data_IF_886905520204
#
_entry.id   IF_886905520204
#
_cell.length_a   1.000
_cell.length_b   1.000
_cell.length_c   1.000
_cell.angle_alpha   90.00
_cell.angle_beta   90.00
_cell.angle_gamma   90.00
#
_symmetry.space_group_name_H-M   'P 1'
#
loop_
_entity.id
_entity.type
_entity.pdbx_description
1 polymer ?
#
# COMPACT_ATOMS: atom_id res chain seq x y z
N UNK A 1 26.03 8.76 2.01
CA UNK A 1 25.71 8.90 3.25
C UNK A 1 24.44 8.27 3.53
N UNK A 2 24.95 6.65 4.06
CA UNK A 2 23.99 6.04 4.27
C UNK A 2 23.13 5.99 5.61
N UNK A 3 21.56 6.17 5.59
CA UNK A 3 21.22 5.78 6.35
C UNK A 3 20.47 4.54 6.78
N UNK A 4 21.16 3.88 7.29
CA UNK A 4 20.33 2.67 8.32
C UNK A 4 18.92 2.93 8.96
N UNK A 5 18.17 2.74 8.32
CA UNK A 5 16.89 2.92 8.85
C UNK A 5 16.73 1.73 9.79
N UNK A 6 17.32 2.09 11.45
CA UNK A 6 16.61 1.64 12.22
C UNK A 6 15.04 1.45 12.45
N UNK A 7 14.21 0.46 12.78
CA UNK A 7 12.99 0.13 12.64
C UNK A 7 12.63 0.81 13.73
N UNK A 8 11.88 2.18 13.43
CA UNK A 8 11.18 3.18 13.97
C UNK A 8 10.31 2.74 14.64
N UNK A 9 10.13 2.63 16.02
CA UNK A 9 8.87 1.83 16.78
C UNK A 9 7.85 3.25 16.85
N UNK A 10 6.68 2.83 16.23
CA UNK A 10 5.40 3.45 16.15
C UNK A 10 4.70 4.03 17.67
N UNK A 11 5.49 4.93 18.38
CA UNK A 11 4.85 5.61 19.74
C UNK A 11 3.67 6.08 19.36
N UNK A 12 3.06 6.66 18.52
CA UNK A 12 2.07 7.72 17.86
C UNK A 12 1.36 6.83 16.81
N UNK A 13 0.15 5.95 17.22
CA UNK A 13 -0.55 4.99 16.35
C UNK A 13 -1.54 5.81 15.47
N UNK A 14 -2.67 5.29 14.95
CA UNK A 14 -3.21 5.93 14.09
C UNK A 14 -4.23 5.97 15.08
N UNK A 15 -4.92 7.62 14.90
CA UNK A 15 -6.69 7.48 16.01
C UNK A 15 -7.65 6.94 16.29
N UNK A 16 -7.80 6.55 17.16
CA UNK A 16 -9.57 5.60 17.52
C UNK A 16 -10.14 6.12 16.21
N UNK A 17 -10.90 5.07 15.77
CA UNK A 17 -12.34 5.39 14.68
C UNK A 17 -11.63 4.90 13.59
N UNK A 18 -10.14 5.45 13.12
CA UNK A 18 -9.36 5.16 12.07
C UNK A 18 -9.76 3.67 11.12
N UNK A 19 -10.54 3.79 9.85
CA UNK A 19 -10.27 2.84 9.15
C UNK A 19 -9.23 1.46 8.36
N UNK A 20 -8.94 0.90 9.27
CA UNK A 20 -7.95 0.03 8.13
C UNK A 20 -8.56 -1.02 7.51
N UNK A 21 -7.16 -1.62 6.36
CA UNK A 21 -7.61 -2.73 5.75
C UNK A 21 -6.05 -3.62 6.16
N UNK A 22 -6.92 -4.89 6.47
CA UNK A 22 -5.82 -5.76 7.01
C UNK A 22 -5.76 -7.12 5.91
N UNK A 23 -4.31 -7.22 5.64
CA UNK A 23 -3.67 -8.26 4.59
C UNK A 23 -3.16 -9.43 5.59
N UNK A 24 -3.46 -10.45 5.09
CA UNK A 24 -2.12 -11.40 5.38
C UNK A 24 -1.16 -11.38 4.42
N UNK A 25 -0.32 -11.45 5.28
CA UNK A 25 1.40 -11.82 4.76
C UNK A 25 1.53 -13.00 3.75
N UNK A 26 0.85 -13.71 4.27
CA UNK A 26 0.93 -15.58 4.13
C UNK A 26 -0.19 -15.78 3.52
N UNK A 27 -0.01 -16.60 2.10
CA UNK A 27 -1.46 -16.92 1.31
C UNK A 27 -1.12 -16.20 -0.10
N UNK A 28 -1.82 -16.48 -1.12
CA UNK A 28 -1.70 -16.08 -2.56
C UNK A 28 -2.35 -14.41 -2.29
N UNK A 29 -3.77 -14.63 -4.05
CA UNK A 29 -4.93 -13.40 -4.03
C UNK A 29 -5.62 -13.73 -2.41
N UNK A 30 -5.15 -13.53 -1.36
CA UNK A 30 -6.09 -13.54 0.11
C UNK A 30 -7.00 -12.11 -0.35
N UNK A 31 -7.44 -11.91 -0.07
CA UNK A 31 -8.78 -10.30 0.07
C UNK A 31 -8.38 -9.92 1.19
N UNK A 32 -8.49 -8.64 1.22
CA UNK A 32 -8.18 -7.85 2.62
C UNK A 32 -9.28 -7.30 3.34
N UNK A 33 -9.18 -7.32 4.06
CA UNK A 33 -10.40 -7.36 5.22
C UNK A 33 -10.54 -5.67 5.72
N UNK A 34 -11.35 -5.04 5.77
CA UNK A 34 -11.32 -4.51 6.80
C UNK A 34 -11.64 -4.21 8.47
N UNK A 35 -11.37 -2.81 9.08
CA UNK A 35 -11.56 -2.98 10.43
C UNK A 35 -11.54 -1.62 11.02
N UNK A 36 -11.79 -1.62 12.29
CA UNK A 36 -11.75 -0.14 12.62
C UNK A 36 -10.93 0.07 14.32
N UNK A 37 -10.04 0.48 14.44
CA UNK A 37 -9.32 0.76 15.52
C UNK A 37 -9.76 1.28 16.55
N UNK A 38 -9.70 0.39 17.82
CA UNK A 38 -10.88 0.69 18.73
C UNK A 38 -9.47 1.32 19.77
N UNK A 39 -8.29 0.44 19.98
CA UNK A 39 -7.43 1.21 20.42
C UNK A 39 -5.96 1.57 20.17
N UNK A 40 -5.15 2.05 20.49
CA UNK A 40 -3.44 1.94 20.32
C UNK A 40 -2.48 2.08 21.51
N UNK A 41 -2.26 0.86 22.31
CA UNK A 41 -1.15 1.50 23.47
C UNK A 41 0.35 1.17 23.55
N UNK A 42 0.77 2.17 23.56
CA UNK A 42 2.40 1.87 23.38
C UNK A 42 2.85 1.43 24.83
N UNK A 43 3.40 0.28 25.01
CA UNK A 43 4.39 -0.07 26.11
C UNK A 43 5.46 1.05 26.93
N UNK A 44 5.79 0.66 27.70
CA UNK A 44 6.79 1.94 28.48
C UNK A 44 8.29 1.97 27.19
N UNK A 45 8.68 2.89 26.54
CA UNK A 45 9.87 3.02 25.92
C UNK A 45 9.26 2.71 24.67
N UNK A 46 8.01 2.92 24.27
CA UNK A 46 7.26 2.34 23.07
C UNK A 46 7.71 1.25 22.33
N UNK A 47 8.61 0.17 22.94
CA UNK A 47 8.72 -1.25 22.68
C UNK A 47 8.00 -2.38 22.32
N UNK A 48 6.83 -2.19 23.29
CA UNK A 48 5.60 -3.44 22.43
C UNK A 48 4.14 -2.32 22.34
N UNK A 49 3.58 -2.62 21.47
CA UNK A 49 2.28 -1.69 20.89
C UNK A 49 1.40 -3.08 20.56
N UNK A 50 0.33 -2.35 21.29
CA UNK A 50 -0.90 -2.87 21.09
C UNK A 50 -1.88 -2.33 20.45
N UNK A 51 -2.57 -2.62 19.37
CA UNK A 51 -3.82 -2.22 18.69
C UNK A 51 -4.97 -3.10 18.69
N UNK A 52 -6.18 -2.90 19.22
CA UNK A 52 -7.10 -3.24 19.13
C UNK A 52 -8.31 -2.95 17.48
N UNK A 53 -8.33 -3.53 17.25
CA UNK A 53 -9.01 -3.27 15.71
C UNK A 53 -11.09 -4.35 15.80
N UNK A 54 -11.72 -3.13 15.83
CA UNK A 54 -13.36 -4.49 15.58
C UNK A 54 -13.09 -4.56 14.15
N UNK A 55 -13.67 -6.02 13.81
CA UNK A 55 -13.49 -6.03 12.44
C UNK A 55 -15.18 -7.28 12.82
N UNK A 56 -15.85 -7.70 11.58
CA UNK A 56 -16.23 -8.88 11.70
C UNK A 56 -15.98 -9.87 11.95
N UNK A 57 -16.91 -11.11 12.78
CA UNK A 57 -16.64 -12.11 13.28
C UNK A 57 -15.68 -12.90 12.70
N UNK A 58 -16.29 -13.12 10.70
CA UNK A 58 -15.46 -13.70 9.85
C UNK A 58 -14.59 -13.25 9.30
N UNK A 59 -14.00 -12.38 9.60
CA UNK A 59 -12.73 -11.19 9.62
C UNK A 59 -12.00 -11.75 10.78
N UNK A 60 -12.30 -12.03 12.26
CA UNK A 60 -11.59 -12.36 13.10
C UNK A 60 -11.63 -13.65 13.23
N UNK A 61 -11.89 -14.56 13.18
CA UNK A 61 -11.76 -16.34 12.59
C UNK A 61 -10.79 -16.44 11.78
N UNK A 62 -10.90 -15.37 10.17
CA UNK A 62 -9.91 -15.93 9.04
C UNK A 62 -8.20 -15.09 9.19
N UNK A 63 -8.48 -14.25 10.45
CA UNK A 63 -7.00 -13.49 10.63
C UNK A 63 -6.14 -14.52 12.17
N UNK A 64 -7.31 -14.87 12.98
CA UNK A 64 -7.00 -15.34 14.37
C UNK A 64 -5.25 -16.20 13.90
N UNK A 65 -4.12 -15.87 15.00
CA UNK A 65 -2.91 -16.35 14.59
C UNK A 65 -2.00 -15.77 13.52
N UNK A 66 -2.57 -14.69 12.38
CA UNK A 66 -1.49 -14.62 11.44
C UNK A 66 -0.89 -14.09 11.30
N UNK A 67 -0.10 -13.29 10.65
CA UNK A 67 0.91 -12.20 10.29
C UNK A 67 -0.01 -11.09 9.48
N UNK A 68 -0.03 -10.20 9.39
CA UNK A 68 -0.79 -9.32 8.56
C UNK A 68 -0.11 -7.94 8.36
N UNK A 69 -0.13 -7.58 7.07
CA UNK A 69 -0.05 -5.79 7.16
C UNK A 69 -1.46 -5.25 7.21
N UNK A 70 -1.28 -4.03 7.56
CA UNK A 70 -2.19 -2.90 8.06
C UNK A 70 -1.99 -1.85 7.46
N UNK A 71 -2.92 -1.12 6.51
CA UNK A 71 -2.60 -0.13 6.37
C UNK A 71 -3.99 0.92 6.43
N UNK A 72 -3.66 1.84 7.23
CA UNK A 72 -4.64 2.92 7.68
C UNK A 72 -5.30 3.98 6.33
N UNK A 73 -6.47 3.83 6.30
CA UNK A 73 -6.91 4.92 5.27
C UNK A 73 -6.67 6.11 5.65
N UNK A 74 -6.51 6.74 4.63
CA UNK A 74 -6.15 8.16 4.93
C UNK A 74 -7.25 8.97 4.80
N UNK A 75 -8.01 9.53 6.20
CA UNK A 75 -9.00 10.08 6.49
C UNK A 75 -9.81 11.26 5.78
N UNK A 76 -10.50 11.10 5.35
CA UNK A 76 -11.54 11.79 4.60
C UNK A 76 -12.26 13.43 5.91
N UNK A 77 -11.38 14.34 5.40
CA UNK A 77 -11.35 15.46 6.22
C UNK A 77 -10.25 16.23 6.40
N UNK A 78 -10.28 17.57 6.73
CA UNK A 78 -9.18 18.70 6.90
C UNK A 78 -7.82 18.51 7.63
N UNK A 79 -8.33 17.44 8.25
CA UNK A 79 -7.15 16.67 9.21
C UNK A 79 -6.17 15.72 8.44
N UNK A 80 -4.67 16.43 8.39
CA UNK A 80 -3.68 15.47 7.72
C UNK A 80 -3.67 14.57 8.52
N UNK A 81 -3.85 13.09 8.41
CA UNK A 81 -4.03 11.74 8.90
C UNK A 81 -2.46 10.89 7.85
N UNK A 82 -1.73 11.24 8.30
CA UNK A 82 -0.59 10.02 7.31
C UNK A 82 -1.10 8.65 6.94
N UNK A 83 -0.77 8.24 6.03
CA UNK A 83 -1.29 7.00 5.59
C UNK A 83 -0.29 6.29 6.08
N UNK A 84 -0.22 5.12 6.91
CA UNK A 84 0.52 4.39 7.50
C UNK A 84 0.21 3.10 7.15
N UNK A 85 1.68 2.32 6.95
CA UNK A 85 1.47 0.81 6.53
C UNK A 85 2.18 0.39 7.56
N UNK A 86 2.36 -1.08 8.45
CA UNK A 86 2.63 -1.57 9.61
C UNK A 86 2.52 -2.90 9.50
N UNK A 87 3.02 -3.66 9.76
CA UNK A 87 3.23 -4.72 9.87
C UNK A 87 2.57 -5.59 11.70
N UNK A 88 2.21 -6.39 12.03
CA UNK A 88 1.66 -7.18 12.83
C UNK A 88 1.10 -8.58 13.20
N UNK A 89 0.90 -9.28 14.12
CA UNK A 89 0.22 -9.91 14.38
C UNK A 89 -0.98 -9.95 14.86
N UNK A 90 -2.61 -10.61 14.43
CA UNK A 90 -3.40 -10.44 14.23
C UNK A 90 -3.92 -11.67 15.08
N UNK A 91 -4.49 -11.31 16.66
CA UNK A 91 -4.85 -12.42 17.38
C UNK A 91 -6.49 -11.90 18.10
N UNK A 92 -7.24 -13.41 17.83
CA UNK A 92 -8.86 -12.83 18.53
C UNK A 92 -8.31 -12.77 19.67
N UNK A 93 -9.34 -10.91 20.12
CA UNK A 93 -9.47 -10.79 20.87
C UNK A 93 -10.88 -10.95 21.79
N UNK A 94 -12.10 -11.19 20.95
CA UNK A 94 -13.52 -11.41 21.34
C UNK A 94 -13.78 -11.31 19.72
N UNK A 95 -15.20 -11.96 19.57
CA UNK A 95 -16.09 -12.27 18.69
C UNK A 95 -16.05 -11.21 17.38
N UNK A 96 -15.62 -10.15 17.80
CA UNK A 96 -15.60 -8.91 17.17
C UNK A 96 -14.31 -8.00 16.83
N UNK A 97 -13.21 -8.53 17.62
CA UNK A 97 -12.32 -7.57 17.55
C UNK A 97 -11.32 -8.48 17.64
N UNK A 98 -9.96 -7.90 16.95
CA UNK A 98 -8.34 -8.58 17.10
C UNK A 98 -7.39 -7.68 17.82
N UNK A 99 -7.14 -8.40 18.58
CA UNK A 99 -5.59 -7.69 19.23
C UNK A 99 -4.23 -8.04 17.82
N UNK A 100 -3.79 -6.73 17.36
CA UNK A 100 -2.55 -6.68 16.84
C UNK A 100 -1.52 -5.93 17.83
N UNK A 101 -0.99 -7.41 17.71
CA UNK A 101 0.73 -7.48 18.56
C UNK A 101 2.19 -7.26 17.66
N UNK A 102 3.30 -7.20 18.70
CA UNK A 102 4.21 -6.66 17.48
C UNK A 102 4.24 -5.90 16.11
N UNK A 103 3.87 -4.72 16.45
CA UNK A 103 3.87 -4.08 15.31
C UNK A 103 4.92 -3.19 14.96
N UNK A 104 5.18 -3.14 13.26
CA UNK A 104 6.49 -2.65 12.94
C UNK A 104 6.05 -2.07 11.98
N UNK A 105 6.59 -0.37 12.26
CA UNK A 105 5.98 0.64 10.70
C UNK A 105 7.00 -0.28 9.37
N UNK A 106 6.29 -0.12 8.41
CA UNK A 106 6.85 -0.48 7.40
C UNK A 106 6.84 1.12 6.26
N UNK A 107 6.31 1.78 6.81
CA UNK A 107 5.84 3.30 5.70
C UNK A 107 4.81 4.06 6.18
N UNK A 108 5.32 5.23 6.20
CA UNK A 108 4.01 6.51 6.67
C UNK A 108 3.92 7.44 5.35
N UNK A 109 3.18 8.42 4.78
CA UNK A 109 2.87 8.73 4.03
C UNK A 109 1.87 10.54 4.36
N UNK A 110 2.73 11.51 4.56
CA UNK A 110 1.69 12.75 4.79
C UNK A 110 1.00 12.69 3.94
N UNK A 111 1.37 13.38 2.55
CA UNK A 111 0.70 14.05 1.38
C UNK A 111 -0.29 13.27 0.87
N UNK A 112 -0.25 11.46 0.77
CA UNK A 112 -0.29 10.67 -0.11
C UNK A 112 -1.80 9.75 0.55
N UNK A 113 -2.56 9.72 -0.53
CA UNK A 113 -3.73 8.06 0.34
C UNK A 113 -3.21 6.98 -0.12
N UNK A 114 -2.08 6.68 -0.44
CA UNK A 114 -1.11 5.69 -0.74
C UNK A 114 0.38 5.54 -0.60
N UNK A 115 0.75 4.72 0.37
CA UNK A 115 2.26 4.54 -0.03
C UNK A 115 2.75 3.59 -0.99
N UNK A 116 4.08 4.26 -1.43
CA UNK A 116 4.42 3.93 -2.64
C UNK A 116 5.69 2.86 -2.43
N UNK A 117 5.72 1.72 -3.09
CA UNK A 117 7.21 1.03 -3.54
C UNK A 117 7.74 1.70 -4.04
N UNK A 118 9.52 1.65 -4.11
CA UNK A 118 9.81 1.84 -5.53
C UNK A 118 10.46 0.41 -6.07
N UNK A 119 10.35 0.08 -7.13
CA UNK A 119 10.38 -0.94 -7.79
C UNK A 119 10.93 -0.98 -9.31
N UNK A 120 11.47 -1.59 -10.13
CA UNK A 120 11.53 -1.60 -11.86
C UNK A 120 10.61 -2.81 -12.12
N UNK A 121 9.61 -2.63 -12.43
CA UNK A 121 8.41 -3.18 -12.92
C UNK A 121 8.52 -3.02 -14.59
N UNK A 122 8.36 -4.18 -15.23
CA UNK A 122 7.58 -3.57 -17.14
C UNK A 122 6.00 -3.38 -17.02
N UNK A 123 6.39 -2.14 -17.63
CA UNK A 123 4.50 -2.00 -17.80
C UNK A 123 4.36 -1.32 -19.23
N UNK A 124 2.94 -1.72 -20.06
CA UNK A 124 2.57 -1.75 -21.65
C UNK A 124 1.68 -0.64 -21.23
N UNK A 125 1.89 0.68 -21.73
CA UNK A 125 0.82 1.55 -22.09
C UNK A 125 0.50 1.54 -23.46
N UNK A 126 -1.08 1.57 -23.16
CA UNK A 126 -1.63 2.41 -24.77
C UNK A 126 -2.74 3.30 -24.90
N UNK A 127 -2.38 4.43 -25.65
CA UNK A 127 -2.97 5.29 -26.01
C UNK A 127 -3.39 4.99 -27.26
N UNK A 128 -4.68 6.54 -27.80
CA UNK A 128 -4.77 6.36 -28.97
C UNK A 128 -3.88 6.67 -30.09
N UNK A 129 -2.95 7.39 -29.93
CA UNK A 129 -1.48 7.74 -30.90
C UNK A 129 -0.41 6.63 -31.08
N UNK A 130 -0.57 6.06 -29.81
CA UNK A 130 0.47 4.96 -30.33
C UNK A 130 0.66 3.99 -29.04
N UNK A 131 1.80 3.39 -28.53
CA UNK A 131 2.17 2.15 -27.40
C UNK A 131 3.24 2.63 -26.99
N UNK A 132 3.69 2.52 -25.62
CA UNK A 132 4.92 2.21 -24.60
C UNK A 132 4.90 1.43 -24.17
N UNK A 133 5.99 0.61 -24.12
CA UNK A 133 6.89 -0.22 -23.14
C UNK A 133 7.81 0.66 -22.36
N UNK A 134 7.75 0.69 -20.80
CA UNK A 134 8.36 1.76 -20.27
C UNK A 134 8.38 0.78 -18.40
N UNK A 135 9.35 1.18 -17.98
CA UNK A 135 9.41 0.87 -16.33
C UNK A 135 8.65 1.60 -15.24
N UNK A 136 8.53 0.95 -14.28
CA UNK A 136 7.92 1.61 -13.31
C UNK A 136 9.39 2.28 -12.37
N UNK A 137 9.11 3.77 -11.86
CA UNK A 137 10.52 4.20 -11.05
C UNK A 137 9.35 3.17 -9.29
N UNK A 138 8.63 4.18 -9.14
CA UNK A 138 7.56 3.58 -7.99
C UNK A 138 6.47 3.40 -8.29
N UNK A 139 5.87 2.53 -7.42
CA UNK A 139 3.95 2.13 -7.81
C UNK A 139 3.24 2.30 -6.70
N UNK A 140 2.44 2.28 -6.30
CA UNK A 140 0.92 2.56 -5.38
C UNK A 140 -0.18 1.93 -6.05
N UNK A 141 -1.13 1.79 -4.85
CA UNK A 141 -2.74 1.69 -5.08
C UNK A 141 -3.51 2.55 -6.64
N UNK A 142 -2.80 3.60 -6.39
CA UNK A 142 -3.44 5.22 -6.88
C UNK A 142 -2.87 5.37 -7.93
N UNK A 143 -1.73 4.57 -8.58
CA UNK A 143 -0.83 5.11 -9.60
C UNK A 143 0.81 4.58 -9.49
N UNK A 144 1.44 4.90 -10.92
CA UNK A 144 2.68 4.79 -10.72
C UNK A 144 3.34 5.78 -11.46
N UNK A 145 5.03 5.89 -10.84
CA UNK A 145 5.84 6.37 -11.73
C UNK A 145 6.92 6.09 -12.73
N UNK A 146 6.64 6.28 -14.03
CA UNK A 146 7.81 5.25 -15.06
C UNK A 146 8.70 5.84 -15.88
N UNK A 147 9.96 5.38 -16.52
CA UNK A 147 10.62 5.78 -17.25
C UNK A 147 10.48 5.27 -18.61
N UNK A 148 11.24 6.24 -19.50
CA UNK A 148 10.59 5.83 -21.09
C UNK A 148 10.18 6.28 -21.60
N UNK A 149 9.29 7.59 -20.98
CA UNK A 149 8.12 7.93 -21.27
C UNK A 149 8.27 9.37 -21.87
N UNK A 150 9.29 9.81 -22.19
CA UNK A 150 9.51 11.16 -22.65
C UNK A 150 8.57 11.72 -24.08
N UNK A 151 8.43 11.09 -24.95
CA UNK A 151 7.46 11.27 -25.64
C UNK A 151 5.66 10.93 -25.32
N UNK A 152 5.80 10.77 -24.12
CA UNK A 152 4.09 10.79 -23.43
C UNK A 152 3.17 11.96 -23.68
N UNK A 153 2.12 12.56 -24.46
CA UNK A 153 1.39 13.55 -24.02
C UNK A 153 0.91 13.60 -22.54
N UNK A 154 1.10 14.77 -21.67
CA UNK A 154 0.57 15.26 -20.49
C UNK A 154 -1.15 15.05 -20.57
N UNK A 155 -1.55 14.48 -19.83
CA UNK A 155 -3.35 14.19 -19.75
C UNK A 155 -3.84 13.17 -20.99
N UNK A 156 -2.71 12.46 -21.17
CA UNK A 156 -3.28 11.65 -21.78
C UNK A 156 -4.19 10.82 -21.16
N UNK A 157 -5.02 10.13 -21.82
CA UNK A 157 -6.05 8.54 -21.26
C UNK A 157 -4.75 7.45 -21.39
N UNK A 158 -4.78 6.50 -20.49
CA UNK A 158 -4.00 5.28 -20.81
C UNK A 158 -4.65 3.72 -20.67
N UNK A 159 -4.45 2.97 -21.77
CA UNK A 159 -4.63 1.39 -20.90
C UNK A 159 -3.16 1.20 -20.50
N UNK A 160 -3.12 0.60 -18.74
CA UNK A 160 -2.16 0.01 -18.39
C UNK A 160 -2.30 -1.51 -18.46
N UNK A 161 -0.98 -1.84 -18.62
CA UNK A 161 -0.89 -3.50 -18.21
C UNK A 161 0.53 -3.83 -17.51
N UNK A 162 0.24 -3.68 -16.01
CA UNK A 162 1.53 -4.02 -15.19
C UNK A 162 1.74 -5.08 -14.95
N UNK A 163 3.21 -4.96 -15.23
CA UNK A 163 3.74 -6.89 -14.57
C UNK A 163 4.10 -6.84 -13.30
N UNK A 164 3.29 -7.46 -12.35
CA UNK A 164 3.30 -7.63 -11.16
C UNK A 164 4.99 -8.73 -10.34
N UNK A 165 5.23 -10.09 -11.21
CA UNK A 165 5.92 -10.59 -11.14
C UNK A 165 5.01 -12.16 -10.81
N UNK A 166 5.80 -13.07 -11.31
CA UNK A 166 5.34 -14.65 -11.20
C UNK A 166 3.89 -14.78 -12.34
N UNK A 167 3.80 -13.90 -13.45
CA UNK A 167 2.93 -14.33 -14.18
C UNK A 167 1.64 -13.21 -14.50
N UNK A 168 1.54 -12.58 -12.87
CA UNK A 168 0.33 -11.54 -12.23
C UNK A 168 0.82 -10.46 -13.71
N UNK A 169 -0.41 -10.02 -13.87
CA UNK A 169 -0.32 -8.88 -14.49
C UNK A 169 -1.96 -8.22 -14.09
N UNK A 170 -1.56 -7.04 -13.90
CA UNK A 170 -2.84 -5.72 -13.06
C UNK A 170 -2.91 -5.04 -14.34
N UNK A 171 -4.32 -4.83 -14.73
CA UNK A 171 -4.59 -3.88 -15.36
C UNK A 171 -5.61 -2.55 -15.08
N UNK A 172 -5.54 -1.77 -15.50
CA UNK A 172 -5.89 0.19 -15.25
C UNK A 172 -6.30 0.41 -16.41
N UNK A 173 -7.04 1.82 -15.95
CA UNK A 173 -7.13 2.88 -17.05
C UNK A 173 -6.44 3.86 -16.48
N UNK A 174 -5.86 4.87 -17.01
CA UNK A 174 -4.75 6.01 -16.09
C UNK A 174 -5.03 7.34 -16.66
N UNK A 175 -5.02 8.20 -15.89
CA UNK A 175 -4.23 9.66 -16.55
C UNK A 175 -2.61 10.04 -16.87
N UNK A 176 -1.88 10.25 -17.66
CA UNK A 176 -0.80 10.85 -17.48
C UNK A 176 -0.42 12.24 -16.83
N UNK A 177 -0.35 12.20 -15.49
CA UNK A 177 -0.77 13.69 -14.69
C UNK A 177 0.58 15.04 -15.20
N UNK A 178 1.68 14.10 -15.28
CA UNK A 178 2.72 15.55 -15.82
C UNK A 178 4.04 14.45 -16.43
N UNK A 179 4.69 14.52 -17.40
CA UNK A 179 5.97 14.08 -17.66
C UNK A 179 7.15 15.06 -17.93
N UNK A 180 8.37 14.81 -17.27
CA UNK A 180 9.64 15.18 -16.95
C UNK A 180 10.02 15.09 -18.38
N UNK A 181 10.82 16.01 -19.01
CA UNK A 181 11.52 16.08 -20.19
C UNK A 181 12.79 15.78 -20.05
N UNK A 182 13.27 16.08 -19.05
CA UNK A 182 14.90 15.97 -18.76
C UNK A 182 15.20 14.35 -17.78
N UNK A 183 14.36 14.03 -17.19
CA UNK A 183 14.92 12.91 -16.94
C UNK A 183 13.69 11.72 -17.54
N UNK A 184 12.99 11.97 -18.31
CA UNK A 184 12.11 11.14 -18.90
C UNK A 184 11.11 10.16 -18.46
N UNK A 185 10.86 10.94 -17.33
CA UNK A 185 9.83 10.12 -16.55
C UNK A 185 8.64 10.51 -16.22
N UNK A 186 7.78 9.81 -16.30
CA UNK A 186 6.15 10.51 -16.15
C UNK A 186 5.37 9.99 -15.20
N UNK A 187 4.60 10.72 -14.76
CA UNK A 187 3.33 9.86 -13.62
C UNK A 187 1.83 9.82 -14.22
N UNK A 188 1.78 8.69 -14.10
CA UNK A 188 0.57 7.99 -14.38
C UNK A 188 -0.41 8.08 -12.96
N UNK A 189 -1.38 8.65 -12.87
CA UNK A 189 -2.58 7.92 -12.22
C UNK A 189 -3.58 6.86 -12.64
N UNK A 190 -4.13 6.36 -11.57
CA UNK A 190 -5.13 5.34 -12.02
C UNK A 190 -6.35 5.88 -11.98
N UNK A 191 -7.51 6.07 -12.80
CA UNK A 191 -8.76 6.89 -13.31
C UNK A 191 -9.85 5.43 -12.97
N UNK A 192 -9.36 4.37 -13.36
CA UNK A 192 -10.23 2.98 -13.35
C UNK A 192 -9.29 1.90 -12.77
N UNK A 193 -9.27 0.96 -12.14
CA UNK A 193 -8.81 -0.16 -11.55
C UNK A 193 -9.89 -0.86 -10.84
N UNK A 194 -9.89 -2.20 -11.59
CA UNK A 194 -10.97 -3.29 -10.47
C UNK A 194 -10.53 -3.97 -9.22
N UNK A 195 -11.22 -4.02 -8.37
CA UNK A 195 -11.05 -4.21 -6.86
C UNK A 195 -9.92 -5.96 -7.30
N UNK A 196 -10.44 -6.72 -7.44
CA UNK A 196 -9.28 -7.78 -7.43
C UNK A 196 -7.72 -7.09 -7.69
N UNK A 197 -7.90 -6.49 -8.71
CA UNK A 197 -6.14 -5.80 -8.95
C UNK A 197 -5.83 -4.87 -8.27
N UNK A 198 -6.53 -3.53 -7.84
CA UNK A 198 -6.54 -2.90 -6.24
C UNK A 198 -5.95 -4.13 -5.29
N UNK A 199 -6.46 -5.30 -5.13
CA UNK A 199 -5.71 -6.26 -4.22
C UNK A 199 -4.32 -6.63 -4.41
N UNK A 200 -4.20 -6.91 -5.77
CA UNK A 200 -3.26 -7.84 -6.51
C UNK A 200 -1.76 -6.64 -6.24
N UNK A 201 -2.26 -5.51 -6.63
CA UNK A 201 -1.16 -4.25 -6.55
C UNK A 201 -1.11 -4.12 -5.02
N UNK A 202 -1.83 -3.78 -4.33
CA UNK A 202 -1.50 -3.43 -2.99
C UNK A 202 -0.58 -4.13 -2.09
N UNK A 203 -0.95 -5.94 -2.60
CA UNK A 203 -0.07 -6.76 -2.24
C UNK A 203 1.17 -6.83 -2.05
N UNK A 204 1.37 -6.50 -4.02
CA UNK A 204 3.12 -6.09 -4.46
C UNK A 204 3.59 -4.96 -3.89
N UNK A 205 2.80 -3.79 -3.52
CA UNK A 205 3.48 -2.87 -2.70
C UNK A 205 3.88 -3.27 -1.27
N UNK A 206 3.05 -3.70 -0.27
CA UNK A 206 3.41 -4.75 0.91
C UNK A 206 4.43 -5.37 0.89
N UNK A 207 4.72 -6.41 -0.19
CA UNK A 207 5.39 -7.21 -0.43
C UNK A 207 6.99 -6.09 -0.53
N UNK A 208 6.86 -5.15 -1.48
CA UNK A 208 7.90 -4.37 -1.59
C UNK A 208 8.80 -3.78 -0.64
N UNK A 209 7.42 -3.15 0.53
CA UNK A 209 7.64 -2.26 1.50
C UNK A 209 8.97 -3.81 2.72
N UNK A 210 7.88 -4.63 2.54
CA UNK A 210 8.17 -5.57 4.04
C UNK A 210 9.90 -6.12 3.46
N UNK A 211 9.88 -6.41 2.14
CA UNK A 211 11.59 -6.62 1.61
C UNK A 211 12.24 -5.91 2.17
N UNK A 212 12.23 -4.37 1.80
CA UNK A 212 13.38 -3.44 1.85
C UNK A 212 13.37 -3.28 3.33
N UNK A 213 12.78 -3.09 3.99
CA UNK A 213 12.80 -3.63 5.51
C UNK A 213 13.64 -4.52 6.48
N UNK A 214 13.89 -5.67 5.85
CA UNK A 214 14.49 -6.69 6.05
C UNK A 214 16.10 -6.18 6.04
N UNK A 215 16.63 -5.91 5.25
CA UNK A 215 18.01 -5.28 4.79
C UNK A 215 19.04 -4.32 5.60
#
# INVERSE_FOLDING_TARGET
>A
MDAAQSGTLMTEGPAVDTTVTLMPTAGGNGAWHTGTVRSWTAGAAGLVVTSHVSASPATVEALDGQRVWVSTDSGQGDSVTPHAVFQAIAQAHRDDELALTGVMLLAAETRRGAVRAPASLPAHLTMPEGVADVRTVDYSRTGMRVEGAQDMPAHADVEIALELGDGLEVHARGEVLRVDETSGEAVVRFVELEEGAAEALERSVLTELARQNRG
#
